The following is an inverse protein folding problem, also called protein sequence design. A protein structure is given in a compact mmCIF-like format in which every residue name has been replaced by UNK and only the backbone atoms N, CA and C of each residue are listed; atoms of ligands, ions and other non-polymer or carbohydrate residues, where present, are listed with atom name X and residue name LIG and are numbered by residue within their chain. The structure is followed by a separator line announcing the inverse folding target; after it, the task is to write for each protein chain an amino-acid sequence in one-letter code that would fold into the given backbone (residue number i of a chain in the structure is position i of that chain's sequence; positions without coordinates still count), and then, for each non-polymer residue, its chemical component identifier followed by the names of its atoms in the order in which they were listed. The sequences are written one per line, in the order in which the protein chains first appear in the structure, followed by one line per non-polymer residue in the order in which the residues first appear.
data_IF_421666898063
#
_entry.id   IF_421666898063
#
_cell.length_a   1.000
_cell.length_b   1.000
_cell.length_c   1.000
_cell.angle_alpha   90.00
_cell.angle_beta   90.00
_cell.angle_gamma   90.00
#
_symmetry.space_group_name_H-M   'P 1'
#
loop_
_entity.id
_entity.type
_entity.pdbx_description
1 polymer ?
#
# COMPACT_ATOMS: atom_id res chain seq x y z
N UNK A 1 25.01 -8.62 -17.28
CA UNK A 1 24.98 -8.21 -16.46
C UNK A 1 26.24 -8.81 -15.32
N UNK A 2 27.16 -8.26 -15.10
CA UNK A 2 28.09 -8.77 -13.66
C UNK A 2 27.70 -9.29 -12.72
N UNK A 3 28.05 -10.46 -12.22
CA UNK A 3 27.49 -10.89 -11.16
C UNK A 3 27.42 -10.13 -9.99
N UNK A 4 28.26 -9.49 -10.19
CA UNK A 4 28.36 -8.56 -9.20
C UNK A 4 26.74 -7.34 -8.86
N UNK A 5 26.98 -6.87 -10.65
CA UNK A 5 25.34 -5.91 -10.68
C UNK A 5 24.13 -6.74 -10.64
N UNK A 6 23.80 -8.25 -10.58
CA UNK A 6 22.72 -9.21 -10.56
C UNK A 6 22.68 -9.49 -9.08
N UNK A 7 23.75 -9.25 -8.06
CA UNK A 7 23.61 -9.39 -6.59
C UNK A 7 23.30 -8.13 -5.98
N UNK A 8 23.45 -7.10 -6.40
CA UNK A 8 23.35 -5.71 -6.02
C UNK A 8 21.91 -5.40 -6.50
N UNK A 9 21.46 -5.78 -7.50
CA UNK A 9 19.97 -5.47 -7.77
C UNK A 9 19.13 -6.55 -7.00
N UNK A 10 19.79 -7.88 -6.64
CA UNK A 10 18.73 -8.64 -5.79
C UNK A 10 18.64 -8.04 -4.30
N UNK A 11 19.76 -7.68 -3.42
CA UNK A 11 19.46 -6.77 -2.53
C UNK A 11 18.93 -5.69 -2.43
N UNK A 12 18.60 -4.66 -3.38
CA UNK A 12 17.87 -3.69 -3.62
C UNK A 12 16.83 -4.24 -3.75
N UNK A 13 15.89 -5.07 -4.42
CA UNK A 13 14.60 -5.10 -4.66
C UNK A 13 14.63 -6.37 -3.51
N UNK A 14 15.02 -6.95 -2.64
CA UNK A 14 14.77 -7.35 -1.10
C UNK A 14 14.14 -5.55 -0.25
N UNK A 15 15.70 -5.15 -0.16
CA UNK A 15 14.99 -3.52 0.74
C UNK A 15 14.19 -2.94 -0.02
N UNK A 16 13.65 -3.03 -1.21
CA UNK A 16 12.23 -2.11 -1.80
C UNK A 16 10.98 -2.88 -1.01
N UNK A 17 11.10 -4.51 -0.91
CA UNK A 17 10.18 -4.98 -0.90
C UNK A 17 9.61 -4.83 0.67
N UNK A 18 10.62 -4.79 1.44
CA UNK A 18 10.71 -4.37 2.79
C UNK A 18 10.13 -3.34 3.24
N UNK A 19 10.45 -2.13 2.75
CA UNK A 19 10.45 -0.72 2.84
C UNK A 19 8.65 -0.97 2.52
N UNK A 20 8.51 -0.94 1.32
CA UNK A 20 7.03 -1.10 0.67
C UNK A 20 6.07 -1.91 1.86
N UNK A 21 6.71 -2.75 2.24
CA UNK A 21 5.96 -3.75 3.27
C UNK A 21 5.18 -2.93 4.61
N UNK A 22 6.70 -2.69 5.01
CA UNK A 22 6.15 -1.61 6.07
C UNK A 22 4.83 -0.55 5.94
N UNK A 23 5.32 0.11 4.36
CA UNK A 23 4.38 1.57 4.54
C UNK A 23 3.29 0.41 4.41
N UNK A 24 2.94 -0.18 3.51
CA UNK A 24 1.68 -1.13 3.99
C UNK A 24 0.57 -1.58 4.92
N UNK A 25 1.80 -1.69 5.90
CA UNK A 25 1.42 -2.56 7.35
C UNK A 25 0.75 -0.96 7.77
N UNK A 26 1.79 -0.34 8.04
CA UNK A 26 1.56 1.27 8.49
C UNK A 26 -0.08 1.53 8.25
N UNK A 27 0.07 1.62 6.80
CA UNK A 27 -1.15 2.26 6.07
C UNK A 27 -2.39 1.33 6.61
N UNK A 28 -2.36 -0.01 6.73
CA UNK A 28 -3.83 -1.00 7.00
C UNK A 28 -4.21 -0.48 8.68
N UNK A 29 -3.29 -0.02 9.66
CA UNK A 29 -3.23 0.26 11.25
C UNK A 29 -3.98 1.55 11.10
N UNK A 30 -3.46 2.64 10.25
CA UNK A 30 -4.55 3.78 9.98
C UNK A 30 -5.72 3.87 9.67
N UNK A 31 -5.99 2.75 8.82
CA UNK A 31 -6.95 2.26 7.83
C UNK A 31 -8.15 1.87 9.09
N UNK A 32 -7.64 1.07 9.74
CA UNK A 32 -8.24 0.66 10.90
C UNK A 32 -9.01 1.41 12.20
N UNK A 33 -8.23 2.66 12.26
CA UNK A 33 -8.29 3.76 13.08
C UNK A 33 -9.32 4.65 12.41
N UNK A 34 -9.21 4.11 10.94
CA UNK A 34 -9.87 5.63 10.63
C UNK A 34 -11.84 4.94 10.26
N UNK A 35 -11.42 3.44 10.50
CA UNK A 35 -12.80 2.92 10.06
C UNK A 35 -13.72 2.85 11.27
N UNK A 36 -12.46 2.70 12.55
CA UNK A 36 -13.32 2.27 14.17
C UNK A 36 -13.90 3.61 14.46
N UNK A 37 -13.09 5.29 14.40
CA UNK A 37 -13.45 5.85 14.31
C UNK A 37 -14.62 6.85 13.75
N UNK A 38 -14.81 6.67 12.41
CA UNK A 38 -15.88 6.92 11.42
C UNK A 38 -17.26 5.81 11.70
N UNK A 39 -17.12 4.60 12.11
CA UNK A 39 -18.25 3.69 12.83
C UNK A 39 -18.94 4.89 14.16
N UNK A 40 -17.69 5.34 15.18
CA UNK A 40 -18.17 5.80 16.00
C UNK A 40 -18.94 7.02 15.84
N UNK A 41 -18.64 7.91 14.86
CA UNK A 41 -19.13 9.17 14.95
C UNK A 41 -20.28 9.21 14.19
N UNK A 42 -20.76 7.89 13.34
CA UNK A 42 -21.91 7.39 12.71
C UNK A 42 -23.34 6.36 13.68
N UNK A 43 -22.51 6.78 14.91
CA UNK A 43 -23.48 6.37 15.91
C UNK A 43 -23.24 4.55 15.78
N UNK A 44 -22.58 4.19 15.60
CA UNK A 44 -22.49 2.40 15.16
C UNK A 44 -21.07 1.70 16.23
N UNK A 45 -21.68 0.84 17.24
CA UNK A 45 -20.87 0.13 17.43
C UNK A 45 -20.51 -1.59 17.31
N UNK A 46 -19.47 -1.36 15.82
CA UNK A 46 -19.10 -2.44 15.22
C UNK A 46 -18.40 -3.54 16.09
N UNK A 47 -18.45 -4.40 16.41
CA UNK A 47 -17.50 -5.98 16.32
C UNK A 47 -16.24 -5.61 15.51
N UNK A 48 -14.84 -5.47 16.35
CA UNK A 48 -13.65 -5.26 16.18
C UNK A 48 -13.20 -6.39 14.67
N UNK A 49 -14.01 -7.42 14.17
CA UNK A 49 -13.91 -8.29 13.19
C UNK A 49 -14.43 -7.83 12.00
N UNK A 50 -15.42 -6.49 12.52
CA UNK A 50 -16.18 -6.08 10.93
C UNK A 50 -15.44 -4.69 10.59
N UNK A 51 -14.33 -4.27 11.57
CA UNK A 51 -13.88 -2.63 11.41
C UNK A 51 -12.85 -3.56 10.70
N UNK A 52 -11.53 -4.64 10.97
CA UNK A 52 -10.50 -4.93 10.46
C UNK A 52 -10.91 -5.36 8.98
N UNK A 53 -11.67 -6.32 8.45
CA UNK A 53 -12.94 -6.79 7.28
C UNK A 53 -12.95 -5.29 6.37
N UNK A 54 -13.83 -4.40 6.99
CA UNK A 54 -13.99 -3.20 6.27
C UNK A 54 -12.42 -2.36 5.69
N UNK A 55 -11.73 -2.39 6.77
CA UNK A 55 -10.83 -1.73 6.91
C UNK A 55 -9.48 -2.11 5.51
N UNK A 56 -9.48 -3.82 5.82
CA UNK A 56 -9.15 -4.98 4.50
C UNK A 56 -9.24 -4.03 2.95
N UNK A 57 -10.68 -4.20 2.75
CA UNK A 57 -11.40 -4.10 1.72
C UNK A 57 -10.51 -2.23 1.25
N UNK A 58 -10.95 -1.31 2.21
CA UNK A 58 -10.65 0.10 1.92
C UNK A 58 -8.94 0.03 1.54
N UNK A 59 -8.13 -1.06 2.14
CA UNK A 59 -6.80 -0.65 1.91
C UNK A 59 -6.38 -1.26 0.36
N UNK A 60 -7.33 -2.28 0.19
CA UNK A 60 -7.20 -2.87 -0.82
C UNK A 60 -7.47 -1.84 -2.23
N UNK A 61 -8.34 -0.97 -2.08
CA UNK A 61 -9.39 0.07 -3.04
C UNK A 61 -8.04 1.19 -3.09
N UNK A 62 -7.58 1.81 -1.57
CA UNK A 62 -6.53 2.87 -1.85
C UNK A 62 -4.84 2.11 -2.60
N UNK A 63 -4.84 0.88 -2.37
CA UNK A 63 -3.61 0.10 -3.40
C UNK A 63 -3.80 0.26 -4.50
N UNK A 64 -4.62 -0.01 -4.75
CA UNK A 64 -5.47 -0.49 -6.47
C UNK A 64 -5.31 0.76 -7.17
N UNK A 65 -6.35 1.95 -6.32
CA UNK A 65 -5.54 3.54 -6.52
C UNK A 65 -4.57 4.26 -6.75
N UNK A 66 -3.44 3.90 -6.11
CA UNK A 66 -2.51 4.32 -5.98
C UNK A 66 -1.54 3.39 -6.71
N UNK A 67 -1.53 2.51 -7.68
CA UNK A 67 -1.31 1.85 -8.91
C UNK A 67 -1.20 2.82 -10.20
N UNK A 68 -2.62 3.62 -10.14
CA UNK A 68 -2.57 4.28 -11.62
C UNK A 68 -2.03 5.48 -11.60
N UNK A 69 -1.73 6.31 -10.36
CA UNK A 69 -0.52 7.30 -10.82
C UNK A 69 0.53 7.16 -11.40
N UNK A 70 0.97 6.12 -10.27
CA UNK A 70 2.09 5.12 -10.70
C UNK A 70 2.45 4.59 -12.49
N UNK A 71 1.34 3.95 -13.23
CA UNK A 71 1.13 3.78 -13.76
C UNK A 71 1.27 4.49 -15.25
N UNK A 72 0.51 5.79 -14.86
CA UNK A 72 0.95 7.23 -14.96
C UNK A 72 2.21 7.84 -15.18
N UNK A 73 2.84 7.36 -14.67
CA UNK A 73 4.00 8.45 -14.43
C UNK A 73 4.66 7.19 -15.30
N UNK A 74 5.14 5.67 -15.55
CA UNK A 74 5.91 4.55 -16.09
C UNK A 74 5.40 5.20 -17.36
N UNK A 75 4.48 5.51 -17.90
CA UNK A 75 4.44 6.38 -19.57
C UNK A 75 4.96 7.77 -19.83
N UNK A 76 5.10 8.74 -18.91
CA UNK A 76 5.84 10.17 -19.51
C UNK A 76 7.18 9.73 -19.45
N UNK A 77 7.91 8.95 -19.04
CA UNK A 77 9.80 8.65 -19.29
C UNK A 77 9.54 8.17 -20.96
N UNK A 78 8.58 7.15 -21.61
CA UNK A 78 8.85 6.73 -22.68
C UNK A 78 8.48 8.59 -23.85
N UNK A 79 7.91 9.20 -23.66
CA UNK A 79 7.85 10.26 -24.64
C UNK A 79 9.15 11.44 -24.76
N UNK A 80 10.11 10.93 -23.81
CA UNK A 80 11.03 11.97 -24.12
C UNK A 80 12.97 11.38 -24.82
N UNK A 81 12.56 10.51 -25.36
CA UNK A 81 13.09 9.58 -26.63
C UNK A 81 13.10 9.77 -28.21
#
# INVERSE_FOLDING_TARGET
MSILGSFGALVASIVTAGVMLGFAILSFFITVFIVQVGAGLAGYTPSGDFVVLSAALLATGAIVAGATPMAGLSGVGSTAE
#
